data_IF_108427225928
#
_entry.id   IF_108427225928
#
_cell.length_a   1.000
_cell.length_b   1.000
_cell.length_c   1.000
_cell.angle_alpha   90.00
_cell.angle_beta   90.00
_cell.angle_gamma   90.00
#
_symmetry.space_group_name_H-M   'P 1'
#
loop_
_entity.id
_entity.type
_entity.pdbx_description
1 polymer ?
#
# COMPACT_ATOMS: atom_id res chain seq x y z
N UNK A 1 14.04 -18.35 -0.32
CA UNK A 1 13.06 -17.94 -1.12
C UNK A 1 12.53 -16.62 -0.76
N UNK A 2 11.90 -16.79 0.62
CA UNK A 2 11.45 -15.18 1.02
C UNK A 2 12.23 -14.33 0.89
N UNK A 3 13.57 -13.69 0.66
CA UNK A 3 14.30 -12.43 0.20
C UNK A 3 14.00 -12.21 -1.12
N UNK A 4 13.84 -12.92 -2.16
CA UNK A 4 13.37 -12.59 -3.32
C UNK A 4 11.91 -11.73 -3.34
N UNK A 5 10.84 -12.20 -2.16
CA UNK A 5 9.26 -11.88 -1.94
C UNK A 5 9.93 -10.76 -1.07
N UNK A 6 10.78 -10.39 -0.43
CA UNK A 6 10.97 -9.38 0.19
C UNK A 6 11.17 -8.60 -0.64
N UNK A 7 12.55 -8.68 -1.72
CA UNK A 7 12.94 -7.57 -2.59
C UNK A 7 11.45 -7.44 -3.50
N UNK A 8 10.98 -8.04 -4.27
CA UNK A 8 10.10 -7.60 -5.51
C UNK A 8 8.60 -7.11 -4.22
N UNK A 9 8.05 -7.33 -3.19
CA UNK A 9 7.46 -6.61 -2.24
C UNK A 9 8.01 -4.96 -2.18
N UNK A 10 9.35 -5.00 -2.18
CA UNK A 10 9.81 -3.29 -1.86
C UNK A 10 10.05 -2.83 -3.81
N UNK A 11 10.16 -3.22 -4.76
CA UNK A 11 10.01 -2.98 -5.93
C UNK A 11 8.60 -2.23 -6.18
N UNK A 12 7.71 -3.30 -6.35
CA UNK A 12 6.35 -3.18 -6.03
C UNK A 12 5.49 -2.15 -5.70
N UNK A 13 6.37 -1.38 -4.01
CA UNK A 13 5.71 -0.64 -3.42
C UNK A 13 6.13 0.57 -4.11
N UNK A 14 7.45 0.96 -4.85
CA UNK A 14 7.76 2.26 -5.26
C UNK A 14 7.04 2.33 -6.45
N UNK A 15 6.80 0.95 -7.31
CA UNK A 15 5.69 1.55 -8.50
C UNK A 15 4.71 1.66 -8.36
N UNK A 16 3.79 1.01 -7.46
CA UNK A 16 2.38 1.66 -6.69
C UNK A 16 2.55 3.15 -6.30
N UNK A 17 3.68 3.73 -5.66
CA UNK A 17 3.70 5.17 -5.06
C UNK A 17 3.33 5.95 -6.12
N UNK A 18 4.42 5.74 -7.20
CA UNK A 18 4.72 6.63 -8.27
C UNK A 18 3.02 6.39 -9.13
N UNK A 19 2.57 5.39 -9.74
CA UNK A 19 1.72 5.35 -9.62
C UNK A 19 0.33 6.09 -9.35
N UNK A 20 -0.06 6.03 -8.10
CA UNK A 20 -0.38 6.54 -7.05
C UNK A 20 -0.08 8.07 -7.03
N UNK A 21 0.55 8.76 -7.17
CA UNK A 21 1.41 10.31 -7.68
C UNK A 21 0.83 10.57 -8.63
N UNK A 22 1.13 9.95 -10.01
CA UNK A 22 0.81 9.68 -11.30
C UNK A 22 -0.94 10.24 -11.67
N UNK A 23 -1.94 9.39 -10.70
CA UNK A 23 -3.01 9.34 -10.69
C UNK A 23 -3.51 10.36 -9.98
N UNK A 24 -2.64 11.34 -8.82
CA UNK A 24 -3.48 12.41 -8.07
C UNK A 24 -3.28 13.38 -9.20
N UNK A 25 -1.98 13.40 -9.81
CA UNK A 25 -2.15 14.83 -10.78
C UNK A 25 -2.98 14.64 -11.64
N UNK A 26 -2.70 13.67 -12.33
CA UNK A 26 -3.78 13.24 -12.96
C UNK A 26 -5.52 14.07 -12.87
N UNK A 27 -6.32 13.32 -11.59
CA UNK A 27 -7.18 13.77 -11.02
C UNK A 27 -7.32 15.30 -10.52
N UNK A 28 -6.64 16.12 -10.56
CA UNK A 28 -6.40 18.01 -10.23
C UNK A 28 -6.07 18.05 -11.32
N UNK A 29 -5.28 18.13 -12.00
CA UNK A 29 -5.49 18.64 -13.32
C UNK A 29 -6.32 18.61 -14.41
N UNK A 30 -6.54 17.33 -14.50
CA UNK A 30 -8.13 17.36 -15.20
C UNK A 30 -9.80 17.28 -14.42
N UNK A 31 -9.51 18.05 -13.41
CA UNK A 31 -11.08 18.33 -12.71
C UNK A 31 -11.73 19.09 -13.88
N UNK A 32 -12.71 18.47 -14.06
CA UNK A 32 -13.46 18.92 -14.90
C UNK A 32 -14.17 18.19 -16.15
N UNK A 33 -13.09 17.60 -16.86
CA UNK A 33 -13.28 17.12 -18.03
C UNK A 33 -12.92 15.71 -17.58
N UNK A 34 -14.18 15.32 -18.76
CA UNK A 34 -14.65 13.89 -18.46
C UNK A 34 -13.51 12.50 -18.73
N UNK A 35 -13.51 11.90 -18.10
CA UNK A 35 -12.75 10.73 -17.31
C UNK A 35 -12.19 9.69 -18.97
N UNK A 36 -11.29 10.34 -18.98
CA UNK A 36 -10.68 9.96 -20.64
C UNK A 36 -10.20 8.13 -20.53
N UNK A 37 -9.74 7.87 -22.00
CA UNK A 37 -8.62 6.16 -22.31
C UNK A 37 -7.64 6.55 -20.91
N UNK A 38 -6.87 7.04 -21.24
CA UNK A 38 -5.44 7.48 -20.13
C UNK A 38 -5.79 7.14 -18.82
N UNK A 39 -7.06 8.04 -17.80
CA UNK A 39 -7.55 7.95 -16.74
C UNK A 39 -8.14 6.55 -16.74
N UNK A 40 -8.36 6.07 -16.88
CA UNK A 40 -9.24 4.76 -17.25
C UNK A 40 -7.80 3.81 -16.77
N UNK A 41 -7.03 4.12 -18.21
CA UNK A 41 -5.51 3.22 -17.84
C UNK A 41 -4.56 3.33 -16.78
N UNK A 42 -4.42 4.14 -16.51
CA UNK A 42 -3.61 4.54 -15.06
C UNK A 42 -4.12 4.17 -14.04
N UNK A 43 -5.44 4.28 -13.67
CA UNK A 43 -6.46 3.69 -12.41
C UNK A 43 -6.37 2.33 -12.58
N UNK A 44 -6.16 1.64 -13.03
CA UNK A 44 -6.53 -0.19 -13.72
C UNK A 44 -4.77 -0.41 -13.78
N UNK A 45 -3.73 0.54 -14.07
CA UNK A 45 -2.72 -0.09 -13.93
C UNK A 45 -1.94 -0.03 -12.14
N UNK A 46 -2.63 0.95 -11.39
CA UNK A 46 -2.51 1.13 -9.90
C UNK A 46 -3.35 -0.08 -9.08
N UNK A 47 -4.43 0.01 -9.48
CA UNK A 47 -5.54 -1.04 -8.96
C UNK A 47 -4.65 -2.49 -9.09
N UNK A 48 -4.07 -2.59 -10.42
CA UNK A 48 -3.13 -3.89 -10.92
C UNK A 48 -2.12 -3.84 -9.83
N UNK A 49 -1.39 -3.25 -9.78
CA UNK A 49 0.03 -2.98 -8.73
C UNK A 49 -0.27 -3.06 -7.38
N UNK A 50 -1.30 -2.51 -7.11
CA UNK A 50 -1.53 -2.63 -5.55
C UNK A 50 -2.44 -3.81 -4.72
N UNK A 51 -2.94 -4.40 -5.64
CA UNK A 51 -3.38 -6.06 -5.23
C UNK A 51 -2.23 -6.86 -5.67
N UNK A 52 -1.18 -6.84 -6.55
CA UNK A 52 -0.20 -7.73 -6.53
C UNK A 52 0.37 -8.30 -5.75
N UNK A 53 0.45 -6.04 -4.98
CA UNK A 53 1.73 -6.22 -3.68
C UNK A 53 0.71 -6.79 -2.75
N UNK A 54 -0.39 -6.00 -2.50
CA UNK A 54 -1.10 -6.87 -1.20
C UNK A 54 -1.13 -8.34 -1.46
N UNK A 55 -0.51 -9.35 -2.28
CA UNK A 55 -0.43 -10.40 -2.07
C UNK A 55 0.61 -11.13 -1.85
N UNK A 56 1.91 -10.11 -2.67
CA UNK A 56 3.13 -10.65 -2.13
C UNK A 56 2.96 -10.58 -0.27
N UNK A 57 2.65 -9.27 -0.46
CA UNK A 57 2.95 -8.73 1.27
C UNK A 57 1.84 -9.84 2.80
N UNK A 58 0.74 -10.48 2.21
CA UNK A 58 -0.17 -11.26 2.88
C UNK A 58 0.97 -12.59 2.86
N UNK A 59 1.40 -13.06 1.68
CA UNK A 59 2.61 -14.54 1.61
C UNK A 59 3.48 -14.04 2.61
N UNK A 60 3.82 -12.52 2.57
CA UNK A 60 5.40 -12.89 3.47
C UNK A 60 4.34 -12.65 5.13
N UNK A 61 3.54 -12.24 5.05
CA UNK A 61 2.74 -12.03 6.79
C UNK A 61 2.51 -13.55 6.98
N UNK A 62 1.90 -14.44 5.82
CA UNK A 62 1.68 -15.65 6.73
C UNK A 62 2.52 -16.41 6.86
N UNK A 63 3.87 -15.83 6.04
CA UNK A 63 4.87 -17.43 5.55
C UNK A 63 6.18 -16.79 5.89
N UNK A 64 6.38 -15.18 5.67
CA UNK A 64 7.85 -15.29 6.48
C UNK A 64 8.12 -15.07 8.06
N UNK A 65 9.35 -14.48 8.39
CA UNK A 65 10.11 -14.68 9.25
C UNK A 65 9.87 -13.49 10.01
N UNK A 66 9.13 -11.83 9.37
CA UNK A 66 8.74 -11.07 10.31
C UNK A 66 7.15 -10.93 10.56
N UNK A 67 6.04 -12.10 9.84
CA UNK A 67 4.77 -12.67 9.95
C UNK A 67 5.01 -12.81 11.05
N UNK A 68 3.40 -13.92 11.39
CA UNK A 68 2.91 -14.87 12.10
C UNK A 68 3.69 -15.72 12.27
N UNK A 69 4.39 -16.12 11.27
CA UNK A 69 5.60 -17.36 11.81
C UNK A 69 6.48 -17.13 13.06
N UNK A 70 6.67 -15.76 13.07
CA UNK A 70 7.82 -15.39 14.55
C UNK A 70 6.86 -15.58 15.34
N UNK A 71 5.67 -15.19 15.83
CA UNK A 71 5.13 -15.23 16.82
C UNK A 71 4.37 -16.46 16.99
N UNK A 72 4.61 -17.29 16.44
CA UNK A 72 4.02 -19.25 16.46
C UNK A 72 5.54 -19.46 16.87
N UNK A 73 6.71 -19.14 16.05
CA UNK A 73 8.07 -20.16 16.95
C UNK A 73 8.51 -19.22 17.83
N UNK A 74 8.40 -18.17 18.12
CA UNK A 74 8.89 -17.06 19.07
C UNK A 74 7.66 -17.38 20.56
N UNK A 75 6.71 -17.91 20.52
CA UNK A 75 5.40 -18.69 21.28
C UNK A 75 5.35 -16.90 22.10
N UNK A 76 5.10 -15.84 21.34
CA UNK A 76 4.68 -14.67 21.65
C UNK A 76 3.41 -14.89 21.93
N UNK A 77 2.80 -13.92 23.25
CA UNK A 77 1.28 -13.83 23.32
C UNK A 77 0.94 -12.04 22.55
N UNK A 78 0.11 -12.57 22.26
CA UNK A 78 -0.84 -10.46 22.02
C UNK A 78 -0.24 -9.76 22.76
N UNK A 79 -0.30 -10.30 24.26
CA UNK A 79 0.14 -9.03 25.12
C UNK A 79 1.46 -8.84 25.03
N UNK A 80 2.78 -9.11 24.30
CA UNK A 80 3.90 -9.23 24.21
C UNK A 80 4.32 -8.66 22.52
N UNK A 81 3.60 -9.35 21.77
CA UNK A 81 3.47 -7.79 20.30
C UNK A 81 2.57 -7.01 21.10
N UNK A 82 1.71 -6.28 21.45
CA UNK A 82 1.28 -4.96 22.16
C UNK A 82 2.52 -3.87 22.53
N UNK A 83 3.01 -5.05 23.70
CA UNK A 83 4.21 -3.98 24.12
C UNK A 83 5.70 -4.02 23.44
N UNK A 84 6.13 -4.68 22.44
CA UNK A 84 6.96 -4.26 21.65
C UNK A 84 6.54 -3.28 20.24
N UNK A 85 7.55 -2.34 19.50
CA UNK A 85 7.07 -1.59 18.90
C UNK A 85 7.15 -2.27 17.53
N UNK A 86 7.93 -3.18 17.46
CA UNK A 86 8.93 -3.55 16.23
C UNK A 86 7.37 -5.03 16.07
N UNK A 87 7.25 -5.55 17.00
CA UNK A 87 6.54 -6.52 16.89
C UNK A 87 5.13 -6.02 16.42
N UNK A 88 4.41 -4.90 17.08
CA UNK A 88 3.12 -4.64 16.69
C UNK A 88 3.15 -3.93 15.64
N UNK A 89 4.49 -3.73 15.22
CA UNK A 89 4.01 -2.75 13.70
C UNK A 89 4.25 -4.05 12.79
N UNK A 90 4.41 -5.12 12.81
CA UNK A 90 4.87 -5.76 12.02
C UNK A 90 3.41 -6.80 11.86
N UNK A 91 3.17 -7.00 12.69
CA UNK A 91 1.91 -7.70 12.99
C UNK A 91 0.74 -7.18 12.64
N UNK A 92 0.63 -5.86 13.30
CA UNK A 92 -0.79 -4.96 13.77
C UNK A 92 -0.79 -4.07 12.85
N UNK A 93 0.24 -2.56 12.59
CA UNK A 93 -0.15 -1.30 12.19
C UNK A 93 0.16 -1.37 10.65
N UNK A 94 1.29 -2.48 10.66
CA UNK A 94 1.80 -2.33 9.13
C UNK A 94 0.70 -3.17 8.43
N UNK A 95 0.04 -4.33 8.49
CA UNK A 95 -0.88 -5.06 7.73
C UNK A 95 -2.49 -4.10 7.57
N UNK A 96 -2.62 -3.64 8.69
CA UNK A 96 -3.83 -2.77 8.87
C UNK A 96 -3.66 -2.01 7.80
N UNK A 97 -2.77 -1.10 8.00
CA UNK A 97 -2.84 0.64 7.11
C UNK A 97 -2.35 0.07 5.79
N UNK A 98 -1.96 -0.91 5.05
CA UNK A 98 -2.00 -1.37 3.83
C UNK A 98 -3.01 -1.38 3.29
N UNK A 99 -4.00 -2.78 4.15
CA UNK A 99 -5.12 -3.18 3.83
C UNK A 99 -6.33 -1.66 3.58
N UNK A 100 -5.97 -0.94 4.38
CA UNK A 100 -6.82 0.45 4.54
C UNK A 100 -6.47 1.00 2.70
N UNK A 101 -5.49 1.10 3.23
CA UNK A 101 -4.82 2.25 1.57
C UNK A 101 -5.23 1.30 0.56
N UNK A 102 -5.11 0.17 0.08
CA UNK A 102 -5.71 -1.06 -0.93
C UNK A 102 -6.96 -0.88 -0.95
N UNK A 103 -7.79 -0.54 0.38
CA UNK A 103 -9.55 -0.55 0.00
C UNK A 103 -10.01 1.41 -0.59
N UNK A 104 -8.97 1.86 -0.25
CA UNK A 104 -9.01 3.35 -0.75
C UNK A 104 -8.63 3.62 -1.89
N UNK A 105 -7.65 3.15 -2.28
CA UNK A 105 -7.25 3.14 -3.99
C UNK A 105 -8.23 2.16 -4.53
N UNK A 106 -9.39 1.01 -4.21
CA UNK A 106 -9.93 0.16 -5.25
C UNK A 106 -11.49 1.02 -4.91
N UNK A 107 -11.69 1.53 -4.07
CA UNK A 107 -12.87 2.42 -4.02
C UNK A 107 -12.87 3.67 -5.24
N UNK A 108 -11.88 4.36 -4.79
CA UNK A 108 -11.23 5.42 -5.87
C UNK A 108 -11.17 4.84 -7.33
N UNK A 109 -11.31 3.54 -7.96
CA UNK A 109 -10.96 3.30 -9.01
C UNK A 109 -12.63 2.82 -9.62
N UNK A 110 -13.20 2.54 -8.48
CA UNK A 110 -14.61 2.45 -9.03
C UNK A 110 -15.76 3.57 -9.04
N UNK A 111 -14.93 4.34 -8.12
CA UNK A 111 -15.60 5.75 -7.99
C UNK A 111 -15.63 6.54 -9.81
N UNK A 112 -14.63 5.76 -10.70
CA UNK A 112 -14.29 6.31 -11.96
C UNK A 112 -15.25 5.31 -13.01
N UNK A 113 -15.83 4.44 -12.49
CA UNK A 113 -16.85 3.85 -13.40
C UNK A 113 -18.49 4.14 -12.90
N UNK A 114 -18.65 5.09 -11.64
CA UNK A 114 -20.16 5.17 -11.35
C UNK A 114 -20.54 6.46 -12.21
N UNK A 115 -21.86 6.95 -12.36
CA UNK A 115 -22.51 7.64 -12.76
C UNK A 115 -22.26 8.70 -11.89
N UNK A 116 -22.30 10.20 -12.27
CA UNK A 116 -22.12 11.48 -12.00
C UNK A 116 -21.34 12.55 -12.66
N UNK A 117 -21.39 13.36 -12.36
CA UNK A 117 -20.22 14.93 -13.12
C UNK A 117 -18.99 14.69 -12.95
N UNK A 118 -18.04 14.78 -13.65
CA UNK A 118 -16.89 14.86 -14.14
C UNK A 118 -16.19 15.27 -12.95
N UNK A 119 -16.32 16.67 -12.77
CA UNK A 119 -16.17 17.37 -11.09
C UNK A 119 -15.98 16.57 -9.93
N UNK A 120 -17.34 15.95 -9.85
CA UNK A 120 -17.30 15.23 -8.55
C UNK A 120 -16.66 13.71 -8.90
N UNK A 121 -16.41 13.20 -9.80
CA UNK A 121 -15.97 11.84 -9.79
C UNK A 121 -14.18 12.48 -9.43
N UNK A 122 -13.61 13.43 -9.71
CA UNK A 122 -12.47 13.63 -9.36
C UNK A 122 -11.93 14.43 -8.55
N UNK A 123 -12.91 15.18 -7.89
CA UNK A 123 -12.86 15.54 -6.45
C UNK A 123 -12.81 13.85 -5.69
N UNK A 124 -13.63 13.73 -5.56
CA UNK A 124 -13.89 12.15 -4.66
C UNK A 124 -12.37 11.45 -4.59
N UNK A 125 -12.36 10.91 -5.98
CA UNK A 125 -10.70 10.27 -6.42
C UNK A 125 -9.62 11.04 -5.73
N UNK A 126 -9.61 12.32 -6.15
CA UNK A 126 -8.64 12.96 -5.13
C UNK A 126 -8.21 13.22 -3.91
N UNK A 127 -9.63 12.87 -2.88
CA UNK A 127 -9.62 12.59 -1.60
C UNK A 127 -9.08 11.48 -1.22
N UNK A 128 -9.38 10.56 -1.67
CA UNK A 128 -9.48 9.26 -1.81
C UNK A 128 -7.98 8.63 -1.85
N UNK A 129 -7.33 9.16 -2.95
CA UNK A 129 -5.76 8.68 -3.37
C UNK A 129 -4.82 9.46 -2.86
N UNK A 130 -5.17 10.66 -1.77
CA UNK A 130 -4.27 11.72 -1.25
C UNK A 130 -4.11 11.17 0.09
N UNK A 131 -5.98 10.38 0.70
CA UNK A 131 -5.65 9.85 2.14
C UNK A 131 -5.00 8.50 2.08
N UNK A 132 -4.98 7.36 0.64
CA UNK A 132 -3.98 6.56 0.77
C UNK A 132 -3.04 6.76 0.60
N UNK A 133 -1.98 7.85 0.05
CA UNK A 133 -0.79 8.39 0.22
C UNK A 133 -0.64 8.43 0.93
N UNK A 134 -1.44 9.09 2.67
CA UNK A 134 -0.70 9.55 3.62
C UNK A 134 -0.42 8.41 4.41
N UNK A 135 -1.62 7.60 4.54
CA UNK A 135 -1.95 5.93 4.87
C UNK A 135 -0.27 5.12 4.80
N UNK A 136 0.12 5.56 3.51
CA UNK A 136 0.92 4.24 2.35
C UNK A 136 2.12 5.12 3.31
N UNK A 137 2.71 6.50 3.19
CA UNK A 137 4.01 7.10 4.07
C UNK A 137 3.90 6.73 5.98
N UNK A 138 2.57 6.79 6.26
CA UNK A 138 2.63 6.54 7.58
C UNK A 138 2.99 4.95 7.91
N UNK A 139 2.38 3.98 7.47
CA UNK A 139 2.53 2.43 6.97
C UNK A 139 4.39 1.91 7.08
N UNK A 140 4.78 2.62 6.21
CA UNK A 140 5.98 2.09 5.23
C UNK A 140 7.10 2.23 6.33
N UNK A 141 8.15 1.22 6.32
CA UNK A 141 9.00 1.07 6.92
C UNK A 141 9.93 1.95 6.62
N UNK A 142 10.18 2.83 6.64
CA UNK A 142 11.21 3.86 6.19
C UNK A 142 12.77 3.68 7.08
N UNK A 143 13.45 3.89 5.97
CA UNK A 143 15.12 3.69 6.93
C UNK A 143 15.45 4.90 7.91
N UNK A 144 14.64 5.91 8.27
CA UNK A 144 14.60 6.51 9.45
C UNK A 144 13.85 5.99 10.58
N UNK A 145 13.46 5.02 10.67
CA UNK A 145 12.23 4.68 11.72
C UNK A 145 13.61 4.22 12.77
N UNK A 146 12.92 3.40 13.80
CA UNK A 146 13.42 2.38 14.86
C UNK A 146 13.92 1.43 14.49
N UNK A 147 15.23 1.04 14.91
CA UNK A 147 15.81 -0.24 13.90
C UNK A 147 15.02 -1.41 13.91
N UNK A 148 14.09 -1.75 14.75
CA UNK A 148 13.17 -2.92 14.84
C UNK A 148 12.37 -2.51 13.66
N UNK A 149 12.18 -1.48 13.10
CA UNK A 149 10.69 -0.93 12.02
C UNK A 149 11.59 -0.89 11.03
N UNK A 150 12.90 -0.15 10.76
CA UNK A 150 13.95 0.55 9.31
C UNK A 150 14.00 -0.74 8.74
N UNK A 151 13.52 -0.21 7.35
CA UNK A 151 14.28 -0.95 6.10
C UNK A 151 14.65 -0.70 4.92
N UNK A 152 15.68 -0.83 4.35
CA UNK A 152 16.26 0.09 3.17
C UNK A 152 15.06 0.22 2.03
N UNK A 153 16.22 1.53 1.66
CA UNK A 153 14.87 1.89 0.64
C UNK A 153 14.46 1.03 -0.76
N UNK A 154 15.63 0.38 -1.06
CA UNK A 154 15.26 -0.94 -1.89
C UNK A 154 16.19 -1.96 -1.55
N UNK A 155 15.30 -2.58 -1.24
CA UNK A 155 16.01 -4.79 -0.90
C UNK A 155 16.58 -5.00 -2.25
N UNK A 156 17.63 -6.18 -2.52
CA UNK A 156 17.99 -6.61 -3.57
C UNK A 156 16.82 -7.84 -3.72
N UNK A 157 17.16 -8.32 -5.04
CA UNK A 157 16.11 -9.56 -5.25
C UNK A 157 16.44 -10.76 -4.97
N UNK A 158 17.53 -11.12 -4.04
CA UNK A 158 18.63 -12.02 -4.38
C UNK A 158 18.77 -12.52 -2.50
#
# INVERSE_FOLDING_TARGET
MFSGLLGLHSLLRWVMIIFLVINIIRVNVEAGEEFDAADKKWSLRLLITTHINLVVGLLQYFFGDNGLQRIIKENYTMKDVMKSSGLRFWIVEHPTTMILAVVLITVSHLTSKKLGTPVRKHRTMSILYILALLIIIAGVPWPFRDLEIARPWIRPLY
#
